data_IF_549287923109
#
_entry.id   IF_549287923109
#
_cell.length_a   1.000
_cell.length_b   1.000
_cell.length_c   1.000
_cell.angle_alpha   90.00
_cell.angle_beta   90.00
_cell.angle_gamma   90.00
#
_symmetry.space_group_name_H-M   'P 1'
#
loop_
_entity.id
_entity.type
_entity.pdbx_description
1 polymer ?
#
# COMPACT_ATOMS: atom_id res chain seq x y z
N UNK A 1 -25.36 -6.46 15.13
CA UNK A 1 -24.83 -7.53 14.41
C UNK A 1 -23.97 -8.38 14.67
N UNK A 2 -24.55 -9.73 14.09
CA UNK A 2 -23.94 -10.42 15.25
C UNK A 2 -24.63 -12.24 14.59
N UNK A 3 -23.77 -13.51 14.65
CA UNK A 3 -24.73 -14.63 14.30
C UNK A 3 -25.47 -14.93 16.07
N UNK A 4 -25.95 -15.77 15.97
CA UNK A 4 -27.10 -16.02 17.56
C UNK A 4 -27.18 -17.61 16.96
N UNK A 5 -26.82 -18.08 18.39
CA UNK A 5 -26.41 -19.54 18.39
C UNK A 5 -27.87 -19.89 19.33
N UNK A 6 -28.07 -21.12 19.53
CA UNK A 6 -29.36 -21.68 19.64
C UNK A 6 -29.62 -21.59 21.27
N UNK A 7 -28.45 -21.97 21.75
CA UNK A 7 -28.28 -21.39 23.46
C UNK A 7 -27.94 -19.75 23.68
N UNK A 8 -28.59 -19.05 22.75
CA UNK A 8 -28.37 -17.27 22.81
C UNK A 8 -26.78 -16.66 23.09
N UNK A 9 -25.71 -17.10 22.59
CA UNK A 9 -24.60 -16.84 22.82
C UNK A 9 -24.40 -15.95 21.30
N UNK A 10 -23.53 -14.54 21.24
CA UNK A 10 -23.55 -14.23 20.65
C UNK A 10 -22.27 -15.09 19.53
N UNK A 11 -22.13 -14.87 18.36
CA UNK A 11 -20.90 -15.33 17.61
C UNK A 11 -20.07 -14.07 16.85
N UNK A 12 -18.67 -14.45 16.65
CA UNK A 12 -18.20 -13.72 16.10
C UNK A 12 -18.22 -13.41 14.81
N UNK A 13 -18.34 -12.28 14.07
CA UNK A 13 -18.82 -12.15 12.50
C UNK A 13 -17.38 -11.23 11.58
N UNK A 14 -17.51 -11.85 10.43
CA UNK A 14 -16.28 -11.28 9.43
C UNK A 14 -17.16 -10.09 9.48
N UNK A 15 -15.66 -9.16 9.62
CA UNK A 15 -16.06 -7.57 8.90
C UNK A 15 -16.87 -6.48 9.24
N UNK A 16 -16.63 -7.11 10.81
CA UNK A 16 -16.99 -5.91 11.93
C UNK A 16 -16.90 -4.51 11.16
N UNK A 17 -15.46 -4.02 10.99
CA UNK A 17 -14.79 -3.36 10.67
C UNK A 17 -15.95 -2.78 9.39
N UNK A 18 -16.18 -3.54 8.20
CA UNK A 18 -16.64 -2.73 7.46
C UNK A 18 -17.92 -2.38 7.68
N UNK A 19 -19.18 -3.39 8.92
CA UNK A 19 -20.24 -2.48 9.21
C UNK A 19 -20.55 -1.86 9.89
N UNK A 20 -19.14 -1.39 10.79
CA UNK A 20 -19.36 0.09 11.53
C UNK A 20 -19.16 1.12 10.54
N UNK A 21 -17.94 1.03 9.25
CA UNK A 21 -18.13 1.76 8.79
C UNK A 21 -19.31 2.67 7.96
N UNK A 22 -19.79 1.43 7.80
CA UNK A 22 -21.26 1.58 6.90
C UNK A 22 -21.96 2.11 8.18
N UNK A 23 -21.92 1.99 9.00
CA UNK A 23 -23.14 2.52 10.12
C UNK A 23 -22.68 3.84 10.45
N UNK A 24 -21.75 3.97 10.68
CA UNK A 24 -21.16 5.53 10.47
C UNK A 24 -21.46 6.42 9.61
N UNK A 25 -21.03 6.25 8.33
CA UNK A 25 -21.50 6.60 7.17
C UNK A 25 -23.39 7.03 6.96
N UNK A 26 -23.89 5.89 7.38
CA UNK A 26 -25.47 6.23 7.80
C UNK A 26 -25.54 7.13 8.74
N UNK A 27 -24.91 7.89 9.54
CA UNK A 27 -25.19 8.58 10.64
C UNK A 27 -26.01 8.07 12.12
N UNK A 28 -25.32 6.92 12.03
CA UNK A 28 -25.75 5.71 13.25
C UNK A 28 -24.59 6.35 14.66
N UNK A 29 -25.41 6.43 15.64
CA UNK A 29 -24.98 6.76 17.55
C UNK A 29 -24.17 5.35 17.40
N UNK A 30 -24.45 4.17 17.37
CA UNK A 30 -23.28 3.14 18.04
C UNK A 30 -23.83 1.75 16.96
N UNK A 31 -23.55 0.44 17.22
CA UNK A 31 -23.81 -0.71 16.60
C UNK A 31 -23.15 -1.85 17.89
N UNK A 32 -24.26 -2.45 18.12
CA UNK A 32 -24.49 -3.92 19.04
C UNK A 32 -23.32 -5.15 18.09
N UNK A 33 -22.61 -5.48 19.04
CA UNK A 33 -21.38 -6.69 18.32
C UNK A 33 -21.30 -7.45 19.43
N UNK A 34 -20.58 -8.80 18.59
CA UNK A 34 -20.11 -10.10 19.82
C UNK A 34 -18.90 -9.31 20.54
N UNK A 35 -18.83 -9.45 21.43
CA UNK A 35 -17.71 -8.99 22.20
C UNK A 35 -16.52 -9.14 21.79
N UNK A 36 -16.21 -10.25 21.01
CA UNK A 36 -14.81 -10.61 20.18
C UNK A 36 -14.78 -9.67 18.93
N UNK A 37 -15.91 -9.03 18.16
CA UNK A 37 -15.50 -7.90 17.21
C UNK A 37 -15.14 -6.49 17.65
N UNK A 38 -15.91 -6.53 19.13
CA UNK A 38 -15.58 -5.29 19.57
C UNK A 38 -14.58 -4.01 19.38
N UNK A 39 -13.25 -5.14 19.78
CA UNK A 39 -11.77 -4.16 18.97
C UNK A 39 -11.80 -3.63 17.32
N UNK A 40 -12.47 -5.01 16.99
CA UNK A 40 -12.34 -4.29 15.26
C UNK A 40 -13.01 -2.91 15.25
N UNK A 41 -14.29 -3.19 15.69
CA UNK A 41 -14.93 -1.89 14.80
C UNK A 41 -14.92 -0.83 15.91
N UNK A 42 -14.05 -1.23 16.87
CA UNK A 42 -14.33 0.28 17.58
C UNK A 42 -13.26 1.31 17.12
N UNK A 43 -12.27 0.71 16.48
CA UNK A 43 -11.61 2.17 15.71
C UNK A 43 -12.06 3.10 14.65
N UNK A 44 -13.51 2.82 14.47
CA UNK A 44 -14.08 3.80 13.85
C UNK A 44 -14.77 5.01 14.54
N UNK A 45 -13.29 5.50 15.16
CA UNK A 45 -13.71 7.16 15.85
C UNK A 45 -15.43 7.43 16.18
N UNK A 46 -15.94 8.53 16.36
CA UNK A 46 -16.89 8.66 16.38
C UNK A 46 -18.33 7.78 15.81
N UNK A 47 -18.10 6.45 16.63
CA UNK A 47 -19.58 5.68 16.56
C UNK A 47 -19.18 4.90 17.92
N UNK A 48 -20.07 5.15 18.40
CA UNK A 48 -20.49 3.63 19.95
C UNK A 48 -20.18 2.38 19.56
N UNK A 49 -19.27 2.06 19.92
CA UNK A 49 -19.26 0.44 19.62
C UNK A 49 -19.63 -1.04 21.23
N UNK A 50 -20.53 -0.94 21.03
CA UNK A 50 -21.17 -2.23 22.08
C UNK A 50 -20.94 -3.49 22.08
N UNK A 51 -20.05 -3.95 22.87
CA UNK A 51 -19.86 -5.71 22.87
C UNK A 51 -20.57 -6.32 23.63
N UNK A 52 -20.87 -7.24 23.20
CA UNK A 52 -22.13 -8.28 24.38
C UNK A 52 -22.29 -9.33 23.76
N UNK A 53 -21.95 -10.45 24.82
CA UNK A 53 -21.74 -11.63 24.79
C UNK A 53 -22.96 -12.77 24.71
N UNK A 54 -24.13 -12.56 24.65
CA UNK A 54 -25.12 -12.75 24.77
C UNK A 54 -26.70 -12.02 24.40
N UNK A 55 -27.39 -12.44 23.82
CA UNK A 55 -29.15 -12.16 23.67
C UNK A 55 -29.28 -11.36 24.40
N UNK A 56 -29.30 -12.35 25.95
CA UNK A 56 -30.51 -11.39 27.22
C UNK A 56 -29.44 -10.12 27.39
N UNK A 57 -28.26 -10.34 27.03
CA UNK A 57 -27.31 -8.98 27.67
C UNK A 57 -27.67 -7.90 26.78
N UNK A 58 -27.93 -7.98 25.39
CA UNK A 58 -28.38 -6.99 24.51
C UNK A 58 -29.72 -6.82 25.37
N UNK A 59 -30.54 -7.63 25.37
CA UNK A 59 -31.92 -6.78 25.68
C UNK A 59 -31.94 -6.01 27.28
N UNK A 60 -31.12 -6.53 28.29
CA UNK A 60 -30.96 -5.76 28.92
C UNK A 60 -30.65 -4.26 29.29
N UNK A 61 -29.50 -4.27 28.31
CA UNK A 61 -28.81 -2.85 27.72
C UNK A 61 -29.75 -2.31 27.03
N UNK A 62 -30.66 -2.68 26.04
CA UNK A 62 -31.76 -1.86 25.53
C UNK A 62 -32.84 -1.83 26.07
N UNK A 63 -33.32 -2.40 27.09
CA UNK A 63 -34.08 -1.95 28.21
C UNK A 63 -33.64 -1.05 29.73
N UNK A 64 -32.25 -0.63 29.27
CA UNK A 64 -32.00 0.16 30.40
C UNK A 64 -31.19 -0.60 31.85
N UNK A 65 -31.62 -1.70 31.79
CA UNK A 65 -31.32 -2.48 33.01
C UNK A 65 -29.56 -2.39 33.62
N UNK A 66 -29.28 -2.73 32.26
CA UNK A 66 -27.45 -3.40 32.44
C UNK A 66 -27.08 -1.78 31.65
N UNK A 67 -26.02 -1.21 32.04
CA UNK A 67 -24.85 -0.52 31.10
C UNK A 67 -23.70 -1.36 30.92
N UNK A 68 -23.52 -1.21 29.76
CA UNK A 68 -22.41 -1.63 28.84
C UNK A 68 -21.51 -0.38 28.10
N UNK A 69 -20.69 0.07 28.75
CA UNK A 69 -20.02 0.65 28.33
C UNK A 69 -19.10 0.59 26.91
N UNK A 70 -19.28 1.51 25.94
CA UNK A 70 -18.65 1.32 24.86
C UNK A 70 -17.17 0.90 24.96
N UNK A 71 -17.08 -0.30 23.96
CA UNK A 71 -15.51 -0.17 23.89
C UNK A 71 -15.01 1.03 23.68
N UNK A 72 -13.78 1.74 23.97
CA UNK A 72 -12.76 2.40 23.51
C UNK A 72 -11.55 1.90 23.00
N UNK A 73 -10.96 2.34 21.70
CA UNK A 73 -9.74 1.86 21.04
C UNK A 73 -8.67 3.35 21.44
N UNK A 74 -7.41 2.84 22.04
CA UNK A 74 -6.90 4.08 21.71
C UNK A 74 -6.34 4.18 19.84
N UNK A 75 -6.41 5.02 19.36
CA UNK A 75 -6.04 4.52 18.17
C UNK A 75 -4.58 4.80 18.30
N UNK A 76 -3.92 5.94 18.86
CA UNK A 76 -2.83 6.53 18.62
C UNK A 76 -1.77 4.98 19.51
N UNK A 77 -2.42 4.22 19.96
CA UNK A 77 -1.29 2.85 20.66
C UNK A 77 -1.26 2.07 19.44
N UNK A 78 -2.75 1.81 19.17
CA UNK A 78 -2.73 0.69 17.64
C UNK A 78 -2.03 0.92 16.74
N UNK A 79 -2.12 2.52 16.39
CA UNK A 79 -0.68 3.05 15.37
C UNK A 79 0.29 2.89 15.77
N UNK A 80 1.15 2.93 16.72
CA UNK A 80 2.52 2.90 17.54
C UNK A 80 2.40 1.48 17.57
N UNK A 81 1.66 0.83 18.17
CA UNK A 81 1.74 -0.78 18.57
C UNK A 81 2.18 -1.33 16.84
N UNK A 82 1.37 -0.88 15.43
CA UNK A 82 1.12 -1.69 14.13
C UNK A 82 2.04 -0.96 13.18
N UNK A 83 2.82 0.13 14.01
CA UNK A 83 4.19 0.52 13.41
C UNK A 83 5.85 -0.14 13.50
N UNK A 84 5.97 -1.46 13.08
CA UNK A 84 6.34 -2.32 12.97
C UNK A 84 7.16 -2.21 11.51
N UNK A 85 8.11 -0.77 11.29
CA UNK A 85 9.23 -0.59 10.22
C UNK A 85 10.39 -1.73 10.68
N UNK A 86 11.06 -2.98 9.37
CA UNK A 86 12.15 -3.88 9.81
C UNK A 86 12.80 -2.86 9.21
N UNK A 87 13.08 -2.15 8.50
CA UNK A 87 14.12 -0.98 8.37
C UNK A 87 13.69 0.23 8.50
N UNK A 88 14.99 1.35 8.78
CA UNK A 88 14.71 2.36 9.44
C UNK A 88 15.91 3.45 8.10
N UNK A 89 15.10 4.57 7.95
CA UNK A 89 15.81 5.46 7.11
C UNK A 89 16.76 6.30 7.55
N UNK A 90 17.07 6.53 9.25
CA UNK A 90 17.88 7.54 10.08
C UNK A 90 19.42 6.47 10.06
N UNK A 91 18.81 4.96 9.44
CA UNK A 91 20.28 4.18 9.85
C UNK A 91 21.12 4.33 8.54
N UNK A 92 20.51 5.48 7.26
CA UNK A 92 21.58 5.38 5.83
C UNK A 92 22.26 6.47 6.45
N UNK A 93 23.49 5.67 6.64
CA UNK A 93 24.86 6.55 5.85
C UNK A 93 25.14 7.28 5.20
N UNK A 94 25.73 8.81 5.19
CA UNK A 94 25.70 9.25 3.47
C UNK A 94 24.75 9.59 2.87
N UNK A 95 25.08 9.66 1.61
CA UNK A 95 24.08 9.98 0.69
C UNK A 95 23.32 11.36 0.84
N UNK A 96 24.20 12.19 1.26
CA UNK A 96 22.97 13.11 1.76
C UNK A 96 22.03 13.96 0.73
N UNK A 97 22.49 14.05 -0.67
CA UNK A 97 21.78 14.40 -1.43
C UNK A 97 20.17 13.29 -1.76
N UNK A 98 20.94 12.52 -2.17
CA UNK A 98 19.60 11.03 -1.89
C UNK A 98 18.45 11.18 -0.92
N UNK A 99 19.10 11.50 0.51
CA UNK A 99 18.59 11.72 1.31
C UNK A 99 17.45 12.95 2.06
N UNK A 100 17.96 14.03 1.22
CA UNK A 100 17.33 15.61 0.97
C UNK A 100 16.54 15.00 -0.11
N UNK A 101 16.42 15.11 -1.08
CA UNK A 101 15.71 14.59 -2.52
C UNK A 101 14.56 13.46 -2.02
N UNK A 102 14.57 12.38 -1.15
CA UNK A 102 13.74 11.45 -0.67
C UNK A 102 13.02 11.99 0.24
N UNK A 103 13.10 12.85 1.14
CA UNK A 103 12.43 13.45 2.32
C UNK A 103 11.57 14.57 1.67
N UNK A 104 12.10 15.28 0.99
CA UNK A 104 10.99 16.12 0.25
C UNK A 104 10.33 15.67 -0.50
N UNK A 105 10.56 14.26 -1.34
CA UNK A 105 9.32 13.89 -2.39
C UNK A 105 8.58 13.07 -1.17
N UNK A 106 8.63 12.13 -0.53
CA UNK A 106 7.95 11.77 0.60
C UNK A 106 7.20 12.95 1.59
N UNK A 107 7.77 14.12 1.94
CA UNK A 107 6.85 14.92 2.43
C UNK A 107 5.43 15.45 1.40
N UNK A 108 6.08 15.46 0.19
CA UNK A 108 4.74 15.69 -0.98
C UNK A 108 4.24 14.38 -1.65
N UNK A 109 4.65 13.24 -1.14
CA UNK A 109 3.88 12.41 -1.61
C UNK A 109 4.20 12.08 -3.51
N UNK A 110 5.69 12.35 -3.93
CA UNK A 110 5.85 12.40 -4.94
C UNK A 110 6.85 11.16 -5.56
N UNK A 111 6.82 10.59 -6.99
CA UNK A 111 7.40 9.63 -7.44
C UNK A 111 8.83 9.82 -8.09
N UNK A 112 9.31 8.74 -7.26
CA UNK A 112 11.01 9.34 -6.76
C UNK A 112 11.76 8.37 -8.09
N UNK A 113 12.75 8.72 -8.85
CA UNK A 113 14.02 8.12 -9.88
C UNK A 113 14.67 7.83 -9.51
N UNK A 114 15.37 6.86 -8.97
CA UNK A 114 17.42 6.65 -8.62
C UNK A 114 18.07 5.78 -9.81
N UNK A 115 19.12 7.10 -9.66
CA UNK A 115 19.92 6.47 -11.22
C UNK A 115 21.24 6.27 -10.41
N UNK A 116 22.04 5.01 -10.56
CA UNK A 116 23.56 4.87 -10.00
C UNK A 116 24.03 3.28 -10.51
N UNK A 117 24.86 3.30 -10.10
CA UNK A 117 25.95 2.05 -10.41
C UNK A 117 25.24 0.91 -9.78
N UNK A 118 25.36 -0.28 -10.26
CA UNK A 118 24.98 -1.57 -9.31
C UNK A 118 25.87 -1.26 -7.53
N UNK A 119 24.96 -1.85 -6.47
CA UNK A 119 25.57 -1.88 -4.99
C UNK A 119 25.72 -0.36 -4.60
N UNK A 120 24.85 0.63 -4.91
CA UNK A 120 24.94 2.02 -4.69
C UNK A 120 24.30 2.11 -4.05
N UNK A 121 23.10 1.11 -3.16
CA UNK A 121 22.26 0.98 -2.14
C UNK A 121 20.90 1.50 -2.73
N UNK A 122 20.46 1.26 -3.87
CA UNK A 122 19.33 1.52 -4.19
C UNK A 122 17.86 1.56 -3.80
N UNK A 123 18.06 -0.17 -3.54
CA UNK A 123 17.34 -1.00 -2.84
C UNK A 123 17.18 -0.73 -1.55
N UNK A 124 18.11 -0.63 -0.49
CA UNK A 124 18.36 -0.36 0.60
C UNK A 124 17.66 1.27 0.85
N UNK A 125 17.59 2.17 -0.01
CA UNK A 125 16.83 3.20 0.35
C UNK A 125 15.30 3.05 0.22
N UNK A 126 15.21 2.76 -1.21
CA UNK A 126 13.39 2.58 -1.21
C UNK A 126 13.34 2.06 0.08
N UNK A 127 13.20 0.29 0.53
CA UNK A 127 12.65 -0.04 1.24
C UNK A 127 12.82 0.79 2.63
N UNK A 128 13.66 1.73 2.82
CA UNK A 128 13.35 2.34 4.15
C UNK A 128 12.32 3.83 3.94
N UNK A 129 12.23 4.30 2.80
CA UNK A 129 11.19 5.09 2.53
C UNK A 129 9.75 5.02 2.93
N UNK A 130 8.84 4.35 3.42
CA UNK A 130 7.95 4.13 4.28
C UNK A 130 7.76 4.47 5.74
N UNK A 131 8.96 4.68 5.99
CA UNK A 131 9.42 5.44 7.46
C UNK A 131 9.37 6.64 7.76
N UNK A 132 9.37 7.63 6.45
CA UNK A 132 9.78 9.08 6.47
C UNK A 132 8.54 9.38 5.53
N UNK A 133 7.74 8.59 5.39
CA UNK A 133 6.02 8.71 4.63
C UNK A 133 5.33 9.38 6.46
N UNK A 134 4.61 10.58 5.58
CA UNK A 134 3.66 10.93 6.59
C UNK A 134 2.71 9.89 7.47
N UNK A 135 2.60 10.08 8.70
CA UNK A 135 1.78 8.57 8.78
C UNK A 135 0.52 8.55 8.35
N UNK A 136 -0.35 7.35 8.24
CA UNK A 136 -1.46 7.07 7.69
C UNK A 136 -2.74 7.80 8.37
N UNK A 137 -3.32 8.63 7.93
CA UNK A 137 -4.99 8.84 8.37
C UNK A 137 -5.82 7.49 8.87
N UNK A 138 -6.75 7.21 9.32
CA UNK A 138 -7.85 6.67 9.82
C UNK A 138 -8.10 6.48 8.39
N UNK A 139 -8.36 6.74 7.64
CA UNK A 139 -9.69 6.69 6.67
C UNK A 139 -8.61 5.46 5.57
N UNK A 140 -6.86 5.93 5.78
CA UNK A 140 -6.39 5.68 4.63
C UNK A 140 -6.00 3.99 5.28
N UNK A 141 -5.79 3.70 6.62
CA UNK A 141 -5.40 2.51 7.16
C UNK A 141 -6.83 1.72 7.05
N UNK A 142 -8.49 1.76 6.98
CA UNK A 142 -9.24 1.24 6.93
C UNK A 142 -9.23 0.83 5.41
N UNK A 143 -9.29 1.55 4.30
CA UNK A 143 -8.72 1.60 3.04
C UNK A 143 -7.79 0.44 2.53
N UNK A 144 -7.07 0.65 3.45
CA UNK A 144 -5.75 -0.50 3.48
C UNK A 144 -5.43 -1.72 3.64
N UNK A 145 -6.22 -2.07 4.42
CA UNK A 145 -6.86 -3.22 5.58
C UNK A 145 -8.10 -3.91 5.01
N UNK A 146 -8.95 -3.43 4.18
CA UNK A 146 -9.99 -3.61 3.27
C UNK A 146 -9.44 -4.52 1.92
N UNK A 147 -8.36 -3.76 1.32
CA UNK A 147 -7.37 -4.37 0.22
C UNK A 147 -6.92 -5.98 0.72
N UNK A 148 -6.51 -5.81 1.59
CA UNK A 148 -5.44 -7.01 2.50
C UNK A 148 -6.41 -8.37 3.35
N UNK A 149 -8.14 -7.71 3.41
CA UNK A 149 -9.16 -8.78 3.73
C UNK A 149 -9.59 -9.29 2.88
N UNK A 150 -9.44 -8.81 1.65
CA UNK A 150 -10.01 -9.19 0.48
C UNK A 150 -9.52 -10.26 -0.11
N UNK A 151 -7.82 -9.83 -0.02
CA UNK A 151 -7.16 -10.84 -0.55
C UNK A 151 -6.27 -12.20 0.63
N UNK A 152 -7.04 -12.07 1.73
CA UNK A 152 -6.89 -12.85 2.40
C UNK A 152 -5.16 -13.14 2.94
N UNK A 153 -4.79 -11.79 3.19
CA UNK A 153 -3.15 -11.41 4.03
C UNK A 153 -3.16 -10.74 5.19
N UNK A 154 -4.39 -10.80 5.66
CA UNK A 154 -4.45 -9.85 6.84
C UNK A 154 -4.18 -11.10 8.16
N UNK A 155 -3.32 -10.61 8.79
CA UNK A 155 -3.31 -11.39 9.78
C UNK A 155 -3.80 -11.24 11.09
N UNK A 156 -4.85 -12.30 11.70
CA UNK A 156 -6.25 -12.62 12.21
C UNK A 156 -5.68 -11.86 13.62
N UNK A 157 -4.63 -11.68 13.79
CA UNK A 157 -4.55 -10.59 15.14
C UNK A 157 -4.77 -9.07 14.90
N UNK A 158 -4.31 -9.03 13.32
CA UNK A 158 -4.19 -7.31 13.04
C UNK A 158 -5.42 -6.60 12.94
N UNK A 159 -5.95 -6.38 13.61
CA UNK A 159 -7.62 -5.89 13.29
C UNK A 159 -7.13 -4.50 11.98
N UNK A 160 -5.78 -3.88 11.89
CA UNK A 160 -5.85 -2.65 10.93
C UNK A 160 -4.41 -2.38 10.67
N UNK A 161 -4.21 -2.32 9.58
CA UNK A 161 -3.40 -2.06 9.16
C UNK A 161 -2.31 -0.36 9.89
N UNK A 162 -1.61 -0.02 10.15
CA UNK A 162 -1.35 1.07 10.68
C UNK A 162 0.39 1.28 9.87
N UNK A 163 1.05 0.62 8.80
CA UNK A 163 2.07 0.68 8.63
C UNK A 163 1.66 0.68 7.07
N UNK A 164 2.80 2.02 6.47
CA UNK A 164 2.90 1.85 5.00
C UNK A 164 3.30 1.00 4.23
N UNK A 165 2.66 0.25 2.81
CA UNK A 165 2.44 -1.33 2.38
C UNK A 165 4.20 -0.84 1.75
N UNK A 166 4.61 -1.75 1.67
CA UNK A 166 6.02 -1.15 0.60
C UNK A 166 5.66 -2.53 -0.50
N UNK A 167 5.69 -3.15 -1.36
CA UNK A 167 5.59 -3.85 -2.47
C UNK A 167 7.14 -3.77 -3.48
N UNK A 168 7.65 -4.80 -3.87
CA UNK A 168 8.76 -4.72 -4.86
C UNK A 168 8.51 -5.68 -5.49
N UNK A 169 8.00 -5.82 -6.89
CA UNK A 169 7.67 -6.72 -7.62
C UNK A 169 8.84 -7.02 -8.05
N UNK A 170 9.21 -8.19 -8.50
CA UNK A 170 10.12 -8.99 -10.06
C UNK A 170 10.07 -8.51 -11.22
N UNK A 171 11.20 -8.25 -12.13
CA UNK A 171 10.91 -7.74 -13.37
C UNK A 171 10.15 -8.76 -14.22
N UNK A 172 10.25 -10.14 -13.66
CA UNK A 172 9.21 -10.77 -14.26
C UNK A 172 7.97 -10.79 -13.91
N UNK A 173 7.00 -10.30 -13.32
CA UNK A 173 5.35 -10.18 -13.23
C UNK A 173 4.99 -10.13 -14.39
N UNK A 174 3.51 -10.19 -14.23
CA UNK A 174 3.17 -10.72 -15.50
C UNK A 174 1.87 -9.05 -15.28
N UNK A 175 1.30 -9.33 -16.53
CA UNK A 175 0.41 -7.78 -16.50
C UNK A 175 -0.72 -8.52 -15.21
N UNK A 176 -1.44 -9.79 -15.31
CA UNK A 176 -2.39 -9.90 -14.21
C UNK A 176 -1.56 -9.96 -12.81
N UNK A 177 -0.70 -10.23 -12.65
CA UNK A 177 0.47 -10.07 -11.15
C UNK A 177 0.43 -8.77 -10.35
N UNK A 178 0.97 -7.78 -11.74
CA UNK A 178 0.96 -6.41 -11.17
C UNK A 178 -0.53 -5.29 -11.11
N UNK A 179 -1.65 -5.33 -12.11
CA UNK A 179 -2.72 -5.26 -11.71
C UNK A 179 -4.08 -5.73 -10.51
N UNK A 180 -4.26 -6.81 -11.14
CA UNK A 180 -4.59 -7.53 -10.47
C UNK A 180 -6.12 -8.35 -11.53
N UNK A 181 -6.26 -9.54 -11.57
CA UNK A 181 -6.88 -10.43 -11.99
C UNK A 181 -7.16 -11.80 -11.52
N UNK A 182 -7.72 -12.93 -12.59
CA UNK A 182 -7.97 -14.27 -12.25
C UNK A 182 -9.33 -14.34 -13.01
N UNK A 183 -9.58 -15.72 -12.55
CA UNK A 183 -11.08 -16.00 -12.52
C UNK A 183 -12.48 -15.64 -11.89
N UNK A 184 -11.14 -15.55 -10.01
CA UNK A 184 -11.87 -14.54 -9.61
C UNK A 184 -11.18 -12.89 -9.53
N UNK A 185 -11.62 -11.94 -9.42
CA UNK A 185 -10.84 -10.67 -9.68
C UNK A 185 -10.01 -10.75 -8.29
N UNK A 186 -8.97 -10.64 -7.80
CA UNK A 186 -8.07 -10.20 -6.91
C UNK A 186 -7.43 -9.11 -7.31
N UNK A 187 -7.02 -8.68 -5.81
CA UNK A 187 -5.82 -6.92 -6.21
C UNK A 187 -4.60 -7.39 -6.32
N UNK A 188 -3.97 -7.07 -7.27
CA UNK A 188 -2.87 -6.77 -7.90
C UNK A 188 -1.82 -6.59 -6.57
N UNK A 189 -0.35 -6.63 -7.19
CA UNK A 189 0.83 -5.39 -6.49
C UNK A 189 0.55 -4.24 -6.14
N UNK A 190 -0.08 -3.66 -7.33
CA UNK A 190 -0.25 -2.09 -7.36
C UNK A 190 -1.67 -1.78 -6.23
N UNK A 191 -2.67 -2.08 -6.19
CA UNK A 191 -3.54 -2.18 -5.09
C UNK A 191 -2.53 -2.41 -3.99
N UNK A 192 -2.15 -3.93 -3.45
CA UNK A 192 -1.69 -4.45 -2.21
C UNK A 192 -0.72 -3.10 -1.78
N UNK A 193 0.01 -2.57 -2.76
CA UNK A 193 0.52 -1.37 -2.55
C UNK A 193 0.19 0.17 -2.33
N UNK A 194 -1.22 0.21 -2.21
CA UNK A 194 -1.77 0.93 -1.81
C UNK A 194 -1.82 2.20 -0.43
N UNK A 195 -1.59 3.36 -0.55
CA UNK A 195 -1.76 4.08 1.08
C UNK A 195 0.46 3.68 1.04
N UNK A 196 1.15 3.49 0.14
CA UNK A 196 2.45 2.46 0.71
C UNK A 196 3.38 3.52 -0.85
N UNK A 197 4.03 2.27 -1.12
CA UNK A 197 5.47 2.31 -1.72
C UNK A 197 5.56 1.12 -2.56
N UNK A 198 5.29 1.44 -4.07
CA UNK A 198 5.59 0.81 -5.04
C UNK A 198 7.09 0.99 -5.78
N UNK A 199 7.91 -0.43 -5.67
CA UNK A 199 9.62 -0.35 -5.92
C UNK A 199 9.72 -0.72 -7.01
N UNK A 200 10.02 -0.29 -7.92
CA UNK A 200 10.59 -1.21 -9.39
C UNK A 200 12.05 -0.95 -9.69
N UNK A 201 12.34 -2.27 -8.89
CA UNK A 201 14.14 -1.85 -9.47
C UNK A 201 14.25 -2.92 -11.08
N UNK A 202 15.59 -2.19 -11.14
CA UNK A 202 15.92 -2.30 -12.17
C UNK A 202 14.81 -1.83 -14.01
N UNK A 203 14.26 -0.85 -13.52
CA UNK A 203 12.82 -0.63 -14.34
C UNK A 203 13.07 -0.75 -15.70
N UNK A 204 14.46 -0.40 -16.56
CA UNK A 204 14.82 -0.67 -18.30
C UNK A 204 14.12 -2.38 -18.23
N UNK A 205 14.01 -3.27 -17.55
CA UNK A 205 14.12 -4.50 -17.55
C UNK A 205 12.73 -5.05 -17.29
N UNK A 206 11.45 -4.17 -16.67
CA UNK A 206 10.42 -4.57 -17.00
C UNK A 206 9.70 -4.82 -18.24
N UNK A 207 8.98 -5.51 -18.48
CA UNK A 207 8.50 -6.20 -20.03
C UNK A 207 7.64 -4.28 -20.72
N UNK A 208 7.61 -3.88 -21.56
CA UNK A 208 7.27 -2.26 -21.99
C UNK A 208 5.33 -2.42 -21.77
N UNK A 209 4.62 -3.27 -21.92
CA UNK A 209 3.08 -3.46 -21.63
C UNK A 209 2.95 -3.52 -20.47
N UNK A 210 3.92 -4.27 -19.67
CA UNK A 210 3.85 -3.91 -17.97
C UNK A 210 3.45 -2.39 -17.66
N UNK A 211 4.92 -1.68 -18.02
CA UNK A 211 4.82 -0.27 -17.80
C UNK A 211 3.83 0.66 -18.19
N UNK A 212 3.13 0.26 -19.31
CA UNK A 212 2.39 1.06 -19.87
C UNK A 212 0.96 1.08 -19.12
N UNK A 213 0.98 -0.09 -18.62
CA UNK A 213 -0.32 -0.47 -18.12
C UNK A 213 -0.25 0.10 -16.44
N UNK A 214 0.69 0.13 -16.02
CA UNK A 214 0.68 1.38 -14.65
C UNK A 214 0.42 2.88 -14.73
N UNK A 215 0.21 3.15 -15.91
CA UNK A 215 -0.08 4.54 -16.29
C UNK A 215 -1.10 5.10 -15.89
N UNK A 216 -2.22 4.30 -15.93
CA UNK A 216 -3.72 4.65 -15.60
C UNK A 216 -3.79 4.87 -14.06
N UNK A 217 -2.96 3.15 -13.50
CA UNK A 217 -3.33 3.42 -11.82
C UNK A 217 -2.32 4.69 -11.00
N UNK A 218 -1.30 5.25 -11.56
CA UNK A 218 -0.37 6.12 -11.33
C UNK A 218 -1.39 7.79 -11.71
N UNK A 219 -2.20 7.72 -12.41
CA UNK A 219 -2.87 8.91 -12.92
C UNK A 219 -4.35 8.91 -12.18
N UNK A 220 -4.84 7.83 -12.30
CA UNK A 220 -6.38 8.01 -11.50
C UNK A 220 -6.73 7.44 -10.14
N UNK A 221 -5.23 6.78 -9.82
CA UNK A 221 -5.23 6.32 -8.05
C UNK A 221 -6.18 5.37 -8.13
N UNK A 222 -6.74 4.52 -9.07
CA UNK A 222 -7.44 3.20 -9.36
C UNK A 222 -7.35 2.08 -10.28
N UNK A 223 -7.60 1.70 -10.03
CA UNK A 223 -7.66 -0.41 -11.12
C UNK A 223 -8.96 -0.63 -11.30
N UNK A 224 -9.28 -0.78 -12.14
CA UNK A 224 -11.00 -1.16 -12.66
C UNK A 224 -10.41 -2.78 -13.48
N UNK A 225 -10.91 -3.93 -12.92
CA UNK A 225 -10.48 -4.90 -12.90
C UNK A 225 -11.97 -5.95 -13.64
N UNK A 226 -12.00 -5.32 -15.24
CA UNK A 226 -13.46 -6.01 -15.80
C UNK A 226 -13.17 -7.75 -16.32
N UNK A 227 -14.02 -8.38 -15.93
CA UNK A 227 -13.75 -10.05 -16.22
C UNK A 227 -15.37 -10.44 -16.70
N UNK A 228 -15.95 -11.08 -17.18
CA UNK A 228 -16.95 -11.92 -17.55
C UNK A 228 -18.43 -11.76 -17.35
N UNK A 229 -18.43 -11.75 -15.94
CA UNK A 229 -19.55 -11.61 -15.39
C UNK A 229 -19.59 -10.66 -14.12
N UNK A 230 -18.14 -9.90 -13.40
CA UNK A 230 -18.04 -8.91 -12.81
C UNK A 230 -16.92 -7.73 -13.32
N UNK A 231 -17.22 -6.65 -13.02
CA UNK A 231 -16.52 -5.35 -12.68
C UNK A 231 -16.30 -5.20 -11.38
N UNK A 232 -14.75 -5.38 -10.93
CA UNK A 232 -14.49 -4.69 -9.45
C UNK A 232 -13.55 -3.46 -9.94
N UNK A 233 -13.23 -2.41 -8.73
CA UNK A 233 -12.49 -1.25 -8.65
C UNK A 233 -11.65 -1.17 -7.98
N UNK A 234 -10.46 -1.17 -7.75
CA UNK A 234 -9.70 -1.17 -6.09
C UNK A 234 -8.98 -0.24 -6.15
N UNK A 235 -8.50 0.56 -4.79
CA UNK A 235 -7.78 1.88 -5.02
C UNK A 235 -6.24 1.39 -5.39
N UNK A 236 -5.43 2.59 -5.56
CA UNK A 236 -4.10 2.25 -6.13
C UNK A 236 -3.06 3.31 -5.91
N UNK A 237 -3.99 4.36 -4.92
CA UNK A 237 -2.97 5.58 -4.83
C UNK A 237 -1.53 5.22 -4.13
N UNK A 238 -0.59 5.36 -5.18
CA UNK A 238 1.08 4.58 -4.23
C UNK A 238 2.00 5.96 -4.89
N UNK A 239 2.91 5.87 -3.96
CA UNK A 239 3.89 6.77 -4.57
C UNK A 239 4.99 5.61 -5.04
N UNK A 240 5.03 5.70 -6.01
CA UNK A 240 6.59 5.23 -7.30
C UNK A 240 7.68 5.43 -7.11
N UNK A 241 8.37 4.01 -6.60
CA UNK A 241 10.20 4.45 -6.58
C UNK A 241 10.53 3.04 -7.34
N UNK A 242 11.20 4.45 -8.69
CA UNK A 242 11.84 3.49 -9.31
C UNK A 242 13.79 3.57 -9.26
N UNK A 243 14.10 2.62 -9.75
CA UNK A 243 15.95 2.41 -9.92
C UNK A 243 16.27 1.61 -11.14
N UNK A 244 17.00 2.28 -11.55
CA UNK A 244 17.75 2.02 -12.96
C UNK A 244 19.25 2.14 -12.53
N UNK A 245 19.91 1.03 -13.24
CA UNK A 245 21.30 1.42 -13.48
C UNK A 245 21.39 2.41 -14.73
N UNK A 246 22.36 3.12 -14.51
CA UNK A 246 22.87 4.42 -15.79
C UNK A 246 23.34 3.26 -16.90
N UNK A 247 22.84 3.56 -17.94
CA UNK A 247 23.77 3.14 -19.28
C UNK A 247 25.14 3.09 -19.61
N UNK A 248 25.41 2.28 -19.98
CA UNK A 248 27.18 1.73 -20.44
C UNK A 248 27.73 3.08 -21.42
N UNK A 249 26.94 4.12 -21.72
CA UNK A 249 27.12 5.15 -22.64
C UNK A 249 27.66 6.88 -21.46
N UNK A 250 27.05 6.61 -20.37
CA UNK A 250 27.40 8.10 -19.22
C UNK A 250 28.95 8.04 -18.67
N UNK A 251 29.33 6.88 -18.85
CA UNK A 251 30.76 6.18 -18.31
C UNK A 251 31.69 6.73 -19.67
N UNK A 252 31.01 6.79 -20.52
CA UNK A 252 32.10 7.11 -21.91
C UNK A 252 32.10 7.94 -22.14
N UNK A 253 31.20 9.45 -21.24
CA UNK A 253 31.28 10.74 -22.21
C UNK A 253 32.07 11.68 -20.80
N UNK A 254 31.79 10.65 -19.43
CA UNK A 254 33.00 11.30 -17.81
C UNK A 254 34.00 11.04 -18.09
N UNK A 255 34.53 9.50 -18.85
CA UNK A 255 35.53 8.88 -19.17
C UNK A 255 36.87 9.69 -20.08
N UNK A 256 35.59 10.04 -21.20
CA UNK A 256 36.20 10.81 -22.35
C UNK A 256 36.86 12.41 -22.07
N UNK A 257 35.81 12.79 -21.21
CA UNK A 257 36.67 13.89 -20.69
C UNK A 257 38.31 14.24 -19.77
N UNK A 258 38.66 12.81 -19.43
CA UNK A 258 39.43 12.73 -18.03
C UNK A 258 40.68 11.83 -18.93
N UNK A 259 40.29 11.28 -20.25
CA UNK A 259 41.49 10.98 -20.90
C UNK A 259 40.52 10.64 -22.31
N UNK A 260 41.74 11.64 -23.31
CA UNK A 260 41.62 11.82 -24.63
C UNK A 260 41.87 10.45 -25.32
N UNK A 261 40.43 9.83 -25.33
CA UNK A 261 40.84 8.32 -26.08
C UNK A 261 39.75 8.31 -27.42
N UNK A 262 41.07 7.89 -28.74
CA UNK A 262 40.72 8.10 -29.75
C UNK A 262 39.05 6.96 -29.76
N UNK A 263 37.99 8.06 -30.90
CA UNK A 263 36.98 7.35 -31.62
C UNK A 263 37.34 6.33 -32.77
N UNK A 264 37.13 4.94 -32.17
CA UNK A 264 37.25 3.57 -33.01
C UNK A 264 36.75 2.52 -32.07
N UNK A 265 35.78 2.03 -32.87
CA UNK A 265 35.13 1.05 -32.45
C UNK A 265 34.19 0.83 -30.97
N UNK A 266 32.49 1.40 -31.34
CA UNK A 266 31.63 0.30 -30.90
C UNK A 266 30.31 0.89 -30.94
N UNK A 267 29.79 0.56 -32.18
CA UNK A 267 28.92 0.98 -32.64
C UNK A 267 27.40 -0.27 -31.51
N UNK A 268 27.21 0.51 -30.70
CA UNK A 268 25.98 -0.58 -29.21
C UNK A 268 24.47 -0.02 -30.05
N UNK A 269 24.27 -1.27 -30.35
CA UNK A 269 22.70 -1.17 -30.98
C UNK A 269 21.74 -0.23 -30.31
N UNK A 270 21.33 1.04 -31.63
CA UNK A 270 20.84 2.02 -31.02
C UNK A 270 19.17 1.48 -30.46
N UNK A 271 18.32 0.47 -30.81
CA UNK A 271 16.95 -0.05 -30.52
C UNK A 271 16.86 0.45 -28.53
N UNK A 272 17.98 -0.01 -28.21
CA UNK A 272 17.92 0.18 -26.84
C UNK A 272 17.72 1.50 -26.05
N UNK A 273 18.39 2.73 -27.03
CA UNK A 273 18.37 4.02 -26.30
C UNK A 273 16.93 4.50 -26.75
N UNK A 274 15.81 4.25 -27.52
CA UNK A 274 15.04 4.62 -28.18
C UNK A 274 13.57 4.36 -26.73
N UNK A 275 13.76 2.90 -26.58
CA UNK A 275 12.94 2.65 -25.39
C UNK A 275 12.92 3.28 -24.15
N UNK A 276 14.17 3.63 -23.19
CA UNK A 276 13.77 4.20 -22.11
C UNK A 276 13.86 5.71 -22.04
N UNK A 277 14.11 6.58 -23.29
CA UNK A 277 13.69 7.55 -23.18
C UNK A 277 12.28 7.98 -23.39
N UNK A 278 11.74 7.01 -24.05
CA UNK A 278 9.76 6.74 -24.53
C UNK A 278 9.44 6.30 -22.82
N UNK A 279 10.19 4.89 -22.05
CA UNK A 279 9.40 4.81 -20.95
C UNK A 279 9.38 6.02 -19.74
N UNK A 280 10.61 6.76 -19.80
CA UNK A 280 11.11 8.05 -18.85
C UNK A 280 9.43 8.99 -19.16
N UNK A 281 9.45 9.44 -20.76
CA UNK A 281 8.26 10.29 -21.25
C UNK A 281 7.08 9.87 -20.73
N UNK A 282 6.57 8.46 -20.24
CA UNK A 282 5.09 7.77 -20.14
C UNK A 282 5.10 8.05 -19.16
N UNK A 283 5.78 7.71 -17.72
CA UNK A 283 5.77 7.99 -16.91
C UNK A 283 5.94 9.03 -16.06
N UNK A 284 6.08 10.27 -16.59
CA UNK A 284 6.66 11.64 -16.34
C UNK A 284 4.88 12.50 -16.63
N UNK A 285 4.08 12.19 -17.57
CA UNK A 285 3.16 12.28 -18.23
C UNK A 285 2.10 12.05 -17.43
#
# INVERSE_FOLDING_TARGET
MGELSLDGSLKAIRGALSMAVAAKRAGLTGIILPAENAPEAAVVAGLEVIGATTLPQVVEFLSGRELIEPYCVDLEELFTNGCEYGEDFSEVKGQEHAKRAMEVAASGGHNIIMIGPPGSGKTMLARRIPTILPRMSFEEAIETTKIFSVSGMLDRERALLAARPFRAPHNTISDVGLIGGGTTPKPGEVSLAHNGVLFLDELPEFKKNVLEVLRQPLEDGRVSISRSLVSLTYPSRVMLVAAMNPWRCVNLSLLARTKGYNRRQNEGNPRRHQSSRQVLSRLAA
#
